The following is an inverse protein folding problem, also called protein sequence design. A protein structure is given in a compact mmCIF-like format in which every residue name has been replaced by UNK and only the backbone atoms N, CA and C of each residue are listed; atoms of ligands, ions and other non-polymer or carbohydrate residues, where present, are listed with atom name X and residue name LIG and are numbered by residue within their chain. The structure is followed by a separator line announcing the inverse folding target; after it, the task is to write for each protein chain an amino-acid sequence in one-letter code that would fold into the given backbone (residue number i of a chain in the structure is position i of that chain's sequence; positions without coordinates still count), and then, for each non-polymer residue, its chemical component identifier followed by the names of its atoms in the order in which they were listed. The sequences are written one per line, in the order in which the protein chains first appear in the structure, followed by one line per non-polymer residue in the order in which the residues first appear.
data_IF_187613637862
#
_entry.id   IF_187613637862
#
_cell.length_a   1.000
_cell.length_b   1.000
_cell.length_c   1.000
_cell.angle_alpha   90.00
_cell.angle_beta   90.00
_cell.angle_gamma   90.00
#
_symmetry.space_group_name_H-M   'P 1'
#
loop_
_entity.id
_entity.type
_entity.pdbx_description
1 polymer ?
#
# COMPACT_ATOMS: atom_id res chain seq x y z
N UNK A 1 -2.06 26.86 -19.31
CA UNK A 1 -1.78 26.09 -17.38
C UNK A 1 -1.24 25.01 -17.37
N UNK A 2 -0.11 24.96 -16.70
CA UNK A 2 0.66 23.45 -16.46
C UNK A 2 0.07 22.73 -15.73
N UNK A 3 -0.36 21.32 -16.08
CA UNK A 3 -1.10 19.86 -15.75
C UNK A 3 -0.20 19.72 -14.71
N UNK A 4 -0.09 20.07 -13.30
CA UNK A 4 0.64 19.76 -12.15
C UNK A 4 0.65 17.97 -12.54
N UNK A 5 1.09 16.85 -12.43
CA UNK A 5 1.31 15.63 -12.94
C UNK A 5 0.70 15.42 -11.26
N UNK A 6 -1.05 15.12 -11.23
CA UNK A 6 -1.43 14.65 -9.40
C UNK A 6 -0.22 13.80 -8.98
N UNK A 7 0.91 13.84 -8.20
CA UNK A 7 1.62 12.84 -7.80
C UNK A 7 1.18 11.50 -7.37
N UNK A 8 1.31 10.70 -7.89
CA UNK A 8 0.27 9.48 -7.90
C UNK A 8 0.31 8.69 -6.48
N UNK A 9 -0.47 7.98 -5.79
CA UNK A 9 -0.44 7.60 -4.18
C UNK A 9 0.10 6.62 -4.12
N UNK A 10 0.97 5.77 -4.70
CA UNK A 10 2.05 4.96 -5.42
C UNK A 10 3.27 6.02 -4.86
N UNK A 11 3.50 6.96 -5.13
CA UNK A 11 4.74 7.63 -4.90
C UNK A 11 4.75 8.72 -3.90
N UNK A 12 3.22 9.02 -3.14
CA UNK A 12 3.28 9.71 -2.03
C UNK A 12 3.46 8.68 -1.02
N UNK A 13 2.93 7.74 -0.87
CA UNK A 13 3.46 6.41 -0.19
C UNK A 13 5.00 6.06 -0.02
N UNK A 14 5.27 5.93 -0.75
CA UNK A 14 7.04 5.58 -1.55
C UNK A 14 7.92 6.73 -0.50
N UNK A 15 7.40 8.24 -0.59
CA UNK A 15 8.19 9.08 -0.11
C UNK A 15 7.94 9.06 1.72
N UNK A 16 6.44 9.25 2.01
CA UNK A 16 6.54 8.87 3.34
C UNK A 16 7.16 7.56 4.16
N UNK A 17 7.56 6.59 3.31
CA UNK A 17 8.17 5.39 3.54
C UNK A 17 9.32 5.38 3.73
N UNK A 18 9.93 6.27 2.53
CA UNK A 18 11.77 6.51 2.54
C UNK A 18 11.34 7.48 3.71
N UNK A 19 10.99 8.76 4.25
CA UNK A 19 11.47 10.04 5.15
C UNK A 19 11.29 9.39 6.51
N UNK A 20 10.26 8.16 6.69
CA UNK A 20 10.42 7.56 8.13
C UNK A 20 11.52 5.81 8.20
N UNK A 21 11.97 5.83 7.36
CA UNK A 21 13.09 4.39 7.04
C UNK A 21 12.23 3.25 7.04
N UNK A 22 11.01 3.40 6.78
CA UNK A 22 9.99 2.39 6.43
C UNK A 22 10.27 1.52 5.41
N UNK A 23 10.36 0.21 5.23
CA UNK A 23 10.46 -1.11 4.00
C UNK A 23 9.37 -1.23 4.15
N UNK A 24 8.70 -1.83 2.54
CA UNK A 24 7.93 -2.56 2.10
C UNK A 24 8.31 -4.40 2.90
N UNK A 25 9.75 -4.81 3.53
CA UNK A 25 10.08 -5.55 3.99
C UNK A 25 8.53 -6.67 5.60
N UNK A 26 8.25 -8.32 4.58
CA UNK A 26 7.61 -8.82 5.75
C UNK A 26 8.07 -9.42 6.96
N UNK A 27 7.91 -8.83 8.11
CA UNK A 27 8.75 -9.92 9.30
C UNK A 27 7.97 -10.97 9.35
N UNK A 28 8.42 -11.53 10.22
CA UNK A 28 7.93 -12.83 10.90
C UNK A 28 6.53 -13.13 11.08
N UNK A 29 5.75 -11.97 11.63
CA UNK A 29 4.54 -11.88 12.21
C UNK A 29 3.74 -11.35 10.72
N UNK A 30 4.20 -10.34 9.93
CA UNK A 30 3.14 -10.96 8.74
C UNK A 30 3.21 -12.07 8.01
N UNK A 31 4.35 -12.69 7.74
CA UNK A 31 4.28 -13.87 7.57
C UNK A 31 3.34 -14.72 8.12
N UNK A 32 3.21 -14.80 9.12
CA UNK A 32 2.49 -15.67 9.77
C UNK A 32 0.95 -15.43 9.92
N UNK A 33 0.69 -14.06 9.40
CA UNK A 33 -0.66 -13.76 9.00
C UNK A 33 -1.59 -14.06 7.52
N UNK A 34 -0.03 -13.96 6.67
CA UNK A 34 -0.58 -14.76 5.25
C UNK A 34 -0.50 -16.12 4.94
N UNK A 35 0.23 -16.80 6.13
CA UNK A 35 -0.03 -17.65 6.42
C UNK A 35 -1.31 -18.76 7.11
N UNK A 36 -1.65 -17.94 7.97
CA UNK A 36 -3.41 -17.74 8.72
C UNK A 36 -4.83 -17.83 7.22
N UNK A 37 -4.18 -16.62 7.03
CA UNK A 37 -4.73 -16.13 5.72
C UNK A 37 -5.11 -17.58 4.63
N UNK A 38 -4.31 -17.86 4.25
CA UNK A 38 -3.74 -19.06 3.40
C UNK A 38 -4.96 -20.45 4.11
N UNK A 39 -4.27 -20.11 5.07
CA UNK A 39 -5.06 -21.62 5.49
C UNK A 39 -6.40 -21.44 5.93
N UNK A 40 -7.09 -20.53 6.20
CA UNK A 40 -8.64 -20.02 6.27
C UNK A 40 -8.98 -20.23 4.67
N UNK A 41 -8.32 -20.66 3.62
CA UNK A 41 -8.74 -20.38 1.99
C UNK A 41 -8.61 -18.64 1.40
N UNK A 42 -7.86 -18.03 2.36
CA UNK A 42 -7.67 -16.53 1.94
C UNK A 42 -6.35 -16.19 1.14
N UNK A 43 -6.30 -16.57 -0.17
CA UNK A 43 -4.51 -15.83 -0.66
C UNK A 43 -4.52 -14.52 -1.25
N UNK A 44 -4.42 -13.50 0.49
CA UNK A 44 -3.90 -12.34 0.10
C UNK A 44 -2.59 -12.31 0.38
N UNK A 45 -2.45 -11.77 -1.32
CA UNK A 45 -1.01 -11.00 -1.20
C UNK A 45 -0.87 -9.91 -1.27
N UNK A 46 -0.15 -9.26 0.09
CA UNK A 46 -0.04 -7.54 -0.63
C UNK A 46 0.84 -7.11 -1.49
N UNK A 47 0.71 -6.34 -2.15
CA UNK A 47 2.01 -5.91 -3.29
C UNK A 47 2.65 -4.79 -2.11
N UNK A 48 3.63 -4.34 -3.12
CA UNK A 48 4.77 -3.33 -1.94
C UNK A 48 4.50 -2.06 -1.28
N UNK A 49 3.62 -1.25 -2.03
CA UNK A 49 2.51 -0.27 -1.73
C UNK A 49 1.69 -0.71 -0.31
N UNK A 50 0.93 -1.78 -0.63
CA UNK A 50 -0.01 -2.11 0.64
C UNK A 50 1.00 -2.44 1.49
N UNK A 51 2.02 -3.28 1.48
CA UNK A 51 3.09 -3.68 2.52
C UNK A 51 3.32 -2.26 3.00
N UNK A 52 3.75 -0.89 2.55
CA UNK A 52 4.17 -0.23 2.97
C UNK A 52 2.84 0.41 3.81
N UNK A 53 2.01 0.82 3.66
CA UNK A 53 1.10 1.59 3.81
C UNK A 53 0.93 0.65 5.70
N UNK A 54 0.57 -0.96 5.45
CA UNK A 54 0.53 -1.74 6.89
C UNK A 54 1.69 -1.42 7.92
N UNK A 55 3.10 -1.25 7.16
CA UNK A 55 4.08 -0.91 7.86
C UNK A 55 4.51 0.55 8.68
N UNK A 56 3.75 1.28 7.79
CA UNK A 56 3.49 2.58 8.03
C UNK A 56 2.74 2.59 9.63
N UNK A 57 1.51 2.47 9.19
CA UNK A 57 0.29 2.30 10.61
C UNK A 57 0.71 1.71 11.89
N UNK A 58 1.78 0.73 11.14
CA UNK A 58 1.98 -0.69 12.23
C UNK A 58 3.10 0.52 13.58
N UNK A 59 3.97 1.45 12.79
CA UNK A 59 4.80 2.04 13.14
C UNK A 59 4.36 3.44 13.78
N UNK A 60 2.83 3.16 13.15
CA UNK A 60 2.17 4.65 13.98
C UNK A 60 2.32 5.74 13.53
N UNK A 61 3.10 5.76 12.45
CA UNK A 61 3.41 6.90 11.33
C UNK A 61 1.69 7.76 10.45
N UNK A 62 1.05 6.74 10.43
CA UNK A 62 -0.10 6.49 9.74
C UNK A 62 -1.34 6.12 11.10
N UNK A 63 -2.13 6.95 11.41
CA UNK A 63 -3.34 6.51 11.86
C UNK A 63 -4.31 5.57 10.71
N UNK A 64 -5.34 4.89 11.71
CA UNK A 64 -5.98 3.85 11.00
C UNK A 64 -6.76 4.66 9.75
N UNK A 65 -7.55 5.69 10.03
CA UNK A 65 -8.26 6.40 9.09
C UNK A 65 -7.51 6.64 7.91
N UNK A 66 -5.92 7.35 8.05
CA UNK A 66 -5.41 8.18 6.80
C UNK A 66 -4.55 6.38 5.74
N UNK A 67 -4.29 5.71 7.01
CA UNK A 67 -3.86 4.24 6.38
C UNK A 67 -5.41 3.53 5.28
N UNK A 68 -6.73 3.80 5.26
CA UNK A 68 -7.11 3.54 5.13
C UNK A 68 -7.89 4.19 3.76
N UNK A 69 -7.98 5.94 4.14
CA UNK A 69 -7.83 7.08 2.96
C UNK A 69 -6.52 6.59 1.90
N UNK A 70 -5.36 6.57 2.11
CA UNK A 70 -4.11 5.91 1.50
C UNK A 70 -4.92 4.64 0.68
N UNK A 71 -4.98 4.01 1.24
CA UNK A 71 -5.69 2.49 0.38
C UNK A 71 -6.77 2.60 -0.12
N UNK A 72 -7.43 3.43 -0.21
CA UNK A 72 -9.04 3.62 -1.39
C UNK A 72 -8.34 4.34 -2.78
N UNK A 73 -8.14 5.35 -2.33
CA UNK A 73 -6.74 5.89 -2.89
C UNK A 73 -6.43 5.24 -4.05
N UNK A 74 -5.41 3.99 -3.69
CA UNK A 74 -4.42 3.21 -4.40
C UNK A 74 -4.89 2.45 -4.89
N UNK A 75 -6.70 2.01 -4.17
CA UNK A 75 -7.03 1.09 -5.06
C UNK A 75 -7.64 1.41 -6.51
N UNK A 76 -8.18 2.47 -6.44
CA UNK A 76 -8.36 3.45 -7.34
C UNK A 76 -7.51 4.02 -8.62
N UNK A 77 -6.05 4.32 -7.88
CA UNK A 77 -4.63 4.69 -9.11
C UNK A 77 -4.45 3.17 -9.46
N UNK A 78 -4.80 2.32 -9.50
CA UNK A 78 -4.45 0.34 -9.49
C UNK A 78 -5.85 0.10 -10.57
N UNK A 79 -6.92 0.52 -10.78
CA UNK A 79 -7.99 -0.17 -11.49
C UNK A 79 -7.61 0.65 -12.50
N UNK A 80 -7.53 2.12 -12.48
CA UNK A 80 -7.32 3.37 -13.32
C UNK A 80 -5.89 3.00 -14.57
N UNK A 81 -4.82 1.87 -13.41
CA UNK A 81 -3.97 1.76 -14.24
C UNK A 81 -4.20 0.24 -15.12
N UNK A 82 -4.63 -0.51 -14.57
CA UNK A 82 -5.16 -2.01 -15.43
C UNK A 82 -6.21 -1.47 -16.44
N UNK A 83 -6.80 -0.68 -16.35
CA UNK A 83 -7.54 -0.04 -17.56
C UNK A 83 -7.13 0.52 -18.68
N UNK A 84 -6.14 1.21 -18.37
CA UNK A 84 -5.52 1.77 -19.63
C UNK A 84 -4.47 0.81 -20.71
N UNK A 85 -4.23 0.02 -19.71
CA UNK A 85 -2.93 -1.36 -20.20
C UNK A 85 -4.06 -2.40 -20.90
N UNK A 86 -5.17 -2.47 -20.85
CA UNK A 86 -6.48 -3.15 -21.16
C UNK A 86 -7.13 -2.79 -22.49
N UNK A 87 -6.56 -1.13 -22.91
CA UNK A 87 -7.28 -0.52 -24.21
C UNK A 87 -6.45 -0.20 -25.20
#
# INVERSE_FOLDING_TARGET
MTKTAKISVANQVRRLAQSHNVTAGRDGFSRMAVAITRLAGDDVQLDNIEQLLVNLKRKGILSKSEALSFQDEYLHEKKDFYNKAAG
#
